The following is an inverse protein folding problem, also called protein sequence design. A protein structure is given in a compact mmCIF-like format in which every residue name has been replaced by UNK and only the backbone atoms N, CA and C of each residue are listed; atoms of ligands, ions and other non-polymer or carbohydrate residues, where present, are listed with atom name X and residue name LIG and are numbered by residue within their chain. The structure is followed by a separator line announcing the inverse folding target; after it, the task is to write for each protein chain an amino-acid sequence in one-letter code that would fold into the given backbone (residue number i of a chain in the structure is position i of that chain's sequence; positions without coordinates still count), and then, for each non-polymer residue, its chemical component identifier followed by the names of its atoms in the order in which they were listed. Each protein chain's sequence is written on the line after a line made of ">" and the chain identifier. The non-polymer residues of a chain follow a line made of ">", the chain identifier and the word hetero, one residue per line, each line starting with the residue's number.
data_IF_949436629408
#
_entry.id   IF_949436629408
#
_cell.length_a   1.000
_cell.length_b   1.000
_cell.length_c   1.000
_cell.angle_alpha   90.00
_cell.angle_beta   90.00
_cell.angle_gamma   90.00
#
_symmetry.space_group_name_H-M   'P 1'
#
loop_
_entity.id
_entity.type
_entity.pdbx_description
1 polymer ?
#
# COMPACT_ATOMS: atom_id res chain seq x y z
N UNK A 1 10.84 -5.51 -4.20
CA UNK A 1 10.85 -4.36 -5.46
C UNK A 1 10.86 -5.10 -6.40
N UNK A 2 9.92 -4.77 -7.14
CA UNK A 2 9.69 -5.52 -8.62
C UNK A 2 10.62 -4.75 -9.89
N UNK A 3 11.60 -5.40 -10.48
CA UNK A 3 12.93 -4.68 -10.97
C UNK A 3 12.17 -4.69 -12.63
N UNK A 4 11.59 -3.68 -13.16
CA UNK A 4 11.07 -3.54 -14.24
C UNK A 4 12.22 -3.84 -15.27
N UNK A 5 13.31 -3.69 -15.57
CA UNK A 5 14.56 -3.97 -16.10
C UNK A 5 14.85 -5.56 -16.33
N UNK A 6 14.72 -6.34 -15.54
CA UNK A 6 14.61 -7.21 -15.33
C UNK A 6 13.77 -8.01 -15.64
N UNK A 7 12.32 -7.96 -15.42
CA UNK A 7 11.69 -8.55 -16.20
C UNK A 7 11.42 -9.23 -17.87
N UNK A 8 10.67 -10.55 -18.08
CA UNK A 8 10.60 -10.73 -19.00
C UNK A 8 9.30 -9.64 -19.53
N UNK A 9 9.11 -9.37 -21.24
CA UNK A 9 8.40 -8.41 -21.33
C UNK A 9 6.68 -9.38 -21.33
N UNK A 10 6.79 -10.78 -21.74
CA UNK A 10 6.00 -11.65 -20.98
C UNK A 10 5.09 -10.98 -19.32
N UNK A 11 6.35 -11.20 -18.54
CA UNK A 11 5.66 -10.79 -16.89
C UNK A 11 5.53 -9.53 -16.77
N UNK A 12 6.13 -8.20 -17.45
CA UNK A 12 5.44 -6.94 -17.81
C UNK A 12 4.15 -6.72 -17.81
N UNK A 13 3.89 -7.39 -18.98
CA UNK A 13 2.20 -7.46 -19.81
C UNK A 13 1.44 -7.97 -18.64
N UNK A 14 1.90 -9.35 -18.20
CA UNK A 14 0.70 -9.54 -17.08
C UNK A 14 0.95 -8.75 -15.89
N UNK A 15 1.87 -7.78 -15.40
CA UNK A 15 1.66 -7.06 -14.23
C UNK A 15 1.20 -6.22 -14.57
N UNK A 16 1.56 -5.76 -15.55
CA UNK A 16 0.27 -4.54 -16.60
C UNK A 16 -1.18 -4.44 -16.74
N UNK A 17 -1.56 -5.96 -16.29
CA UNK A 17 -2.87 -6.43 -16.88
C UNK A 17 -3.94 -6.34 -15.40
N UNK A 18 -2.79 -6.83 -14.41
CA UNK A 18 -3.40 -6.34 -13.08
C UNK A 18 -4.21 -4.88 -12.73
N UNK A 19 -5.19 -5.48 -11.76
CA UNK A 19 -5.37 -3.95 -11.07
C UNK A 19 -4.59 -2.99 -10.37
N UNK A 20 -5.35 -2.39 -10.80
CA UNK A 20 -4.13 -0.72 -10.16
C UNK A 20 -3.53 -1.47 -8.26
N UNK A 21 -4.19 -1.83 -8.05
CA UNK A 21 -4.33 -1.99 -6.15
C UNK A 21 -3.47 -3.18 -6.02
N UNK A 22 -3.20 -3.97 -7.39
CA UNK A 22 -2.09 -5.55 -7.29
C UNK A 22 -0.97 -4.85 -7.68
N UNK A 23 -0.85 -3.91 -8.38
CA UNK A 23 0.44 -2.97 -8.89
C UNK A 23 0.89 -2.68 -7.66
N UNK A 24 0.61 -1.44 -6.70
CA UNK A 24 0.61 -0.74 -6.17
C UNK A 24 1.13 -1.90 -4.78
N UNK A 25 0.50 -2.79 -4.47
CA UNK A 25 0.82 -3.74 -3.38
C UNK A 25 2.23 -4.45 -3.91
N UNK A 26 2.50 -4.66 -5.28
CA UNK A 26 3.63 -5.37 -5.74
C UNK A 26 4.52 -4.78 -5.99
N UNK A 27 4.42 -3.33 -5.92
CA UNK A 27 5.66 -1.93 -6.08
C UNK A 27 5.65 -1.66 -4.34
N UNK A 28 5.06 -1.80 -3.72
CA UNK A 28 5.38 -1.24 -2.09
C UNK A 28 5.95 -2.69 -1.47
N UNK A 29 5.90 -3.88 -1.96
CA UNK A 29 6.30 -5.07 -1.05
C UNK A 29 8.16 -5.27 -1.51
N UNK A 30 8.42 -5.78 0.04
CA UNK A 30 9.38 -5.67 0.27
C UNK A 30 10.31 -7.03 -0.29
N UNK A 31 9.48 -8.25 -1.35
CA UNK A 31 10.07 -9.16 -1.83
C UNK A 31 10.22 -9.01 -3.31
N UNK A 32 11.57 -9.39 -4.03
CA UNK A 32 11.97 -9.55 -5.49
C UNK A 32 11.48 -10.68 -6.23
N UNK A 33 10.98 -9.52 -7.45
CA UNK A 33 9.70 -10.25 -8.50
C UNK A 33 10.90 -10.01 -9.54
N UNK A 34 11.67 -11.32 -9.67
CA UNK A 34 12.50 -11.91 -10.95
C UNK A 34 11.74 -12.53 -12.49
N UNK A 35 10.48 -13.24 -12.17
CA UNK A 35 9.77 -13.95 -13.25
C UNK A 35 8.47 -13.58 -13.20
N UNK A 36 7.59 -14.14 -14.19
CA UNK A 36 5.97 -14.64 -14.11
C UNK A 36 5.60 -15.28 -13.44
N UNK A 37 6.66 -16.34 -12.48
CA UNK A 37 5.96 -17.03 -11.55
C UNK A 37 5.95 -16.71 -10.42
N UNK A 38 7.11 -15.38 -9.82
CA UNK A 38 6.99 -14.85 -8.81
C UNK A 38 5.76 -14.00 -8.87
N UNK A 39 5.39 -13.42 -9.94
CA UNK A 39 4.23 -12.00 -9.77
C UNK A 39 3.29 -13.14 -9.71
N UNK A 40 2.95 -13.81 -10.67
CA UNK A 40 1.34 -15.45 -10.25
C UNK A 40 1.50 -15.89 -8.93
N UNK A 41 2.86 -16.09 -8.38
CA UNK A 41 2.93 -16.83 -7.13
C UNK A 41 2.08 -16.00 -5.47
N UNK A 42 2.85 -14.75 -6.05
CA UNK A 42 2.04 -13.56 -4.84
C UNK A 42 1.18 -12.82 -5.32
N UNK A 43 0.48 -12.89 -6.40
CA UNK A 43 -1.20 -12.87 -6.61
C UNK A 43 -1.64 -13.69 -5.44
N UNK A 44 -1.63 -14.98 -6.24
CA UNK A 44 -2.86 -16.16 -5.64
C UNK A 44 -2.34 -16.48 -4.24
N UNK A 45 -1.20 -15.63 -3.53
CA UNK A 45 -1.09 -15.91 -1.92
C UNK A 45 -1.60 -15.22 -1.20
N UNK A 46 -1.29 -13.42 -1.72
CA UNK A 46 -0.93 -12.24 -1.04
C UNK A 46 -2.50 -11.61 -1.86
N UNK A 47 -2.74 -11.52 -2.90
CA UNK A 47 -4.07 -10.43 -3.02
C UNK A 47 -5.52 -10.92 -3.49
N UNK A 48 -5.28 -12.52 -3.55
CA UNK A 48 -6.96 -12.88 -3.19
C UNK A 48 -7.73 -12.39 -2.11
N UNK A 49 -8.35 -11.60 -2.23
CA UNK A 49 -9.17 -10.80 -1.53
C UNK A 49 -8.65 -9.68 -0.93
N UNK A 50 -7.45 -8.82 -1.21
CA UNK A 50 -7.18 -7.58 -0.78
C UNK A 50 -7.97 -6.37 -1.04
N UNK A 51 -9.18 -6.28 -2.59
CA UNK A 51 -9.69 -5.63 -2.49
C UNK A 51 -10.71 -5.24 -1.56
N UNK A 52 -11.09 -5.92 -0.84
CA UNK A 52 -11.95 -6.03 0.88
C UNK A 52 -11.47 -5.55 1.55
N UNK A 53 -9.85 -5.47 1.89
CA UNK A 53 -9.24 -4.48 3.15
C UNK A 53 -8.49 -3.80 2.38
N UNK A 54 -8.23 -2.86 1.57
CA UNK A 54 -7.82 -1.83 1.29
C UNK A 54 -8.53 -0.56 1.09
N UNK A 55 -9.84 -0.86 0.76
CA UNK A 55 -10.86 0.34 0.35
C UNK A 55 -12.00 -0.22 2.12
N UNK A 56 -11.59 -0.80 3.22
CA UNK A 56 -12.41 -0.45 4.35
C UNK A 56 -11.97 0.67 4.98
N UNK A 57 -12.89 2.03 4.36
CA UNK A 57 -12.94 2.80 5.35
C UNK A 57 -12.63 2.59 6.50
N UNK A 58 -11.28 3.91 6.55
CA UNK A 58 -11.06 3.57 7.71
C UNK A 58 -11.72 4.19 8.79
N UNK A 59 -12.40 3.45 10.62
CA UNK A 59 -12.83 4.09 10.72
C UNK A 59 -13.00 5.72 10.99
N UNK A 60 -13.79 6.64 10.92
CA UNK A 60 -14.06 8.12 11.30
C UNK A 60 -13.10 8.42 12.42
N UNK A 61 -11.85 9.18 12.30
CA UNK A 61 -10.94 9.04 13.67
C UNK A 61 -12.26 9.69 14.79
N UNK A 62 -12.58 9.19 15.39
CA UNK A 62 -12.90 9.65 16.69
C UNK A 62 -11.94 9.46 17.67
N UNK A 63 -11.52 10.58 17.47
CA UNK A 63 -10.14 11.16 18.25
C UNK A 63 -11.69 11.30 19.44
N UNK A 64 -11.61 10.55 20.49
CA UNK A 64 -12.01 11.20 21.92
C UNK A 64 -10.91 12.42 21.97
N UNK A 65 -11.49 13.89 22.02
CA UNK A 65 -10.64 15.02 22.24
C UNK A 65 -9.96 14.98 23.65
N UNK A 66 -8.66 14.39 23.02
CA UNK A 66 -7.91 13.54 24.69
C UNK A 66 -7.43 15.16 25.10
N UNK A 67 -8.03 15.49 25.92
CA UNK A 67 -8.08 17.05 27.12
C UNK A 67 -6.94 16.59 27.68
N UNK A 68 -5.87 15.74 27.92
CA UNK A 68 -4.76 15.55 28.13
C UNK A 68 -4.08 16.62 27.09
N UNK A 69 -4.74 16.75 25.96
CA UNK A 69 -3.04 17.74 24.71
C UNK A 69 -3.91 19.05 24.91
N UNK A 70 -4.95 19.35 25.56
CA UNK A 70 -5.39 20.88 25.45
C UNK A 70 -4.67 21.89 26.11
N UNK A 71 -3.61 21.62 26.99
CA UNK A 71 -2.56 22.34 27.24
C UNK A 71 -1.72 22.71 26.77
N UNK A 72 -1.36 21.33 25.52
CA UNK A 72 0.41 21.87 24.62
C UNK A 72 -0.38 22.95 23.75
N UNK A 73 -1.69 22.74 23.04
CA UNK A 73 -1.87 23.63 22.13
C UNK A 73 -2.56 24.65 22.45
N UNK A 74 -2.29 25.35 23.76
CA UNK A 74 -2.68 26.74 24.40
C UNK A 74 -0.96 27.19 24.79
N UNK A 75 0.13 26.18 24.11
CA UNK A 75 1.48 26.80 24.22
C UNK A 75 2.43 27.29 22.88
N UNK A 76 1.15 27.36 21.78
CA UNK A 76 2.02 27.55 20.87
C UNK A 76 1.87 29.12 20.55
N UNK A 77 3.12 29.86 20.60
CA UNK A 77 3.20 31.41 21.10
C UNK A 77 2.76 31.80 19.23
N UNK A 78 2.15 32.72 19.14
CA UNK A 78 1.81 33.77 18.21
C UNK A 78 2.76 33.61 17.24
N UNK A 79 3.24 33.23 16.06
CA UNK A 79 4.54 33.60 15.29
C UNK A 79 3.64 35.16 14.76
N UNK A 80 4.52 36.26 15.25
CA UNK A 80 4.16 37.09 15.06
C UNK A 80 5.37 37.73 14.24
#
# INVERSE_FOLDING_TARGET
>A
MLDHAALTPEALSYFQSLPLSYQVAMNHSNLTFRTLEDLKAYEERNLQGTDSVLYQRLPDPAIPSNSALDPLDAQLPDSK
#
